data_IF_550119545262
#
_entry.id   IF_550119545262
#
_cell.length_a   1.000
_cell.length_b   1.000
_cell.length_c   1.000
_cell.angle_alpha   90.00
_cell.angle_beta   90.00
_cell.angle_gamma   90.00
#
_symmetry.space_group_name_H-M   'P 1'
#
loop_
_entity.id
_entity.type
_entity.pdbx_description
1 polymer ?
#
# COMPACT_ATOMS: atom_id res chain seq x y z
N UNK A 1 27.52 -33.73 -66.66
CA UNK A 1 28.51 -34.02 -66.44
C UNK A 1 29.28 -33.08 -65.31
N UNK A 2 29.70 -33.23 -64.32
CA UNK A 2 29.52 -33.68 -63.11
C UNK A 2 28.94 -33.10 -61.48
N UNK A 3 28.51 -33.24 -60.98
CA UNK A 3 28.49 -32.73 -59.25
C UNK A 3 30.09 -32.94 -59.32
N UNK A 4 30.11 -31.74 -58.27
CA UNK A 4 31.86 -31.52 -56.87
C UNK A 4 31.00 -31.89 -55.39
N UNK A 5 30.96 -32.71 -55.25
CA UNK A 5 31.86 -33.00 -53.64
C UNK A 5 30.90 -32.16 -52.60
N UNK A 6 30.15 -32.85 -51.63
CA UNK A 6 30.25 -32.32 -50.26
C UNK A 6 32.06 -32.07 -49.36
N UNK A 7 32.02 -31.09 -48.64
CA UNK A 7 32.75 -30.64 -47.78
C UNK A 7 32.54 -30.61 -46.31
N UNK A 8 33.17 -31.55 -45.41
CA UNK A 8 32.77 -31.49 -44.03
C UNK A 8 32.65 -30.04 -43.47
N UNK A 9 31.46 -29.33 -43.17
CA UNK A 9 31.49 -28.40 -42.22
C UNK A 9 31.76 -29.02 -40.94
N UNK A 10 33.07 -28.66 -40.37
CA UNK A 10 32.86 -29.36 -39.03
C UNK A 10 32.28 -28.08 -37.89
N UNK A 11 30.95 -28.32 -37.23
CA UNK A 11 29.93 -28.03 -36.23
C UNK A 11 31.62 -26.54 -35.26
N UNK A 12 31.41 -25.68 -35.09
CA UNK A 12 32.04 -24.77 -34.35
C UNK A 12 31.69 -25.18 -32.74
N UNK A 13 32.91 -25.71 -32.00
CA UNK A 13 32.41 -25.47 -30.31
C UNK A 13 31.88 -24.34 -30.01
N UNK A 14 30.35 -24.33 -29.71
CA UNK A 14 30.19 -23.31 -28.69
C UNK A 14 30.98 -22.95 -27.65
N UNK A 15 31.55 -21.93 -27.03
CA UNK A 15 32.92 -21.66 -26.00
C UNK A 15 31.57 -22.01 -24.69
N UNK A 16 31.93 -22.57 -23.92
CA UNK A 16 31.49 -22.51 -22.78
C UNK A 16 31.42 -21.19 -21.63
N UNK A 17 30.23 -20.42 -21.98
CA UNK A 17 30.03 -19.25 -21.27
C UNK A 17 30.37 -19.02 -19.62
N UNK A 18 30.97 -18.42 -19.38
CA UNK A 18 31.31 -18.25 -17.95
C UNK A 18 29.80 -17.87 -17.04
N UNK A 19 29.45 -18.92 -16.00
CA UNK A 19 28.57 -18.65 -15.35
C UNK A 19 27.90 -17.65 -14.75
N UNK A 20 27.08 -16.90 -15.04
CA UNK A 20 26.50 -15.70 -14.69
C UNK A 20 26.56 -15.89 -13.29
N UNK A 21 26.60 -15.25 -12.28
CA UNK A 21 26.48 -15.26 -10.77
C UNK A 21 24.97 -15.18 -10.46
N UNK A 22 24.06 -16.04 -10.63
CA UNK A 22 22.74 -16.26 -10.47
C UNK A 22 22.69 -15.52 -9.15
N UNK A 23 20.91 -15.08 -8.87
CA UNK A 23 20.90 -14.29 -7.36
C UNK A 23 21.43 -15.05 -6.21
N UNK A 24 21.80 -13.92 -5.25
CA UNK A 24 22.32 -15.43 -3.85
C UNK A 24 21.16 -15.90 -3.54
N UNK A 25 20.12 -15.72 -3.98
CA UNK A 25 18.96 -16.56 -3.43
C UNK A 25 18.60 -17.86 -4.39
N UNK A 26 19.25 -17.94 -5.38
CA UNK A 26 18.89 -19.16 -5.82
C UNK A 26 20.11 -20.35 -6.05
N UNK A 27 19.49 -21.43 -6.00
CA UNK A 27 20.48 -22.63 -6.03
C UNK A 27 21.80 -22.78 -7.15
N UNK A 28 22.70 -23.35 -7.04
CA UNK A 28 23.81 -22.64 -7.85
C UNK A 28 23.39 -24.07 -9.07
N UNK A 29 23.67 -23.80 -10.70
CA UNK A 29 23.65 -25.18 -11.91
C UNK A 29 24.42 -26.15 -10.94
N UNK A 30 25.23 -26.35 -10.12
CA UNK A 30 26.46 -27.09 -9.68
C UNK A 30 25.50 -28.46 -8.66
N UNK A 31 24.39 -27.19 -7.87
CA UNK A 31 23.65 -27.31 -6.66
C UNK A 31 22.66 -28.35 -7.00
N UNK A 32 21.91 -28.02 -8.40
CA UNK A 32 20.68 -28.72 -8.93
C UNK A 32 21.23 -29.41 -9.51
N UNK A 33 21.90 -30.00 -10.07
CA UNK A 33 22.95 -30.72 -10.43
C UNK A 33 23.15 -32.39 -9.80
N UNK A 34 23.27 -31.77 -8.62
CA UNK A 34 24.42 -32.24 -7.48
C UNK A 34 22.98 -33.00 -6.48
N UNK A 35 21.98 -32.50 -6.42
CA UNK A 35 20.63 -32.85 -6.07
C UNK A 35 19.88 -33.74 -6.40
N UNK A 36 19.86 -33.29 -8.18
CA UNK A 36 19.20 -34.60 -9.41
C UNK A 36 19.93 -36.19 -8.94
N UNK A 37 21.44 -35.76 -8.73
CA UNK A 37 22.30 -36.96 -8.47
C UNK A 37 21.95 -37.51 -7.03
N UNK A 38 21.71 -36.71 -6.06
CA UNK A 38 21.20 -37.09 -4.91
C UNK A 38 19.86 -37.49 -4.97
N UNK A 39 19.25 -37.81 -5.38
CA UNK A 39 17.68 -38.42 -5.35
C UNK A 39 17.67 -39.17 -6.19
N UNK A 40 18.60 -39.90 -6.67
CA UNK A 40 18.83 -40.96 -7.41
C UNK A 40 19.62 -42.43 -6.64
N UNK A 41 20.00 -41.52 -6.34
CA UNK A 41 20.82 -42.42 -5.26
C UNK A 41 20.47 -42.69 -3.69
N UNK A 42 20.26 -43.65 -2.55
CA UNK A 42 19.78 -43.53 -1.30
C UNK A 42 21.14 -43.18 -0.58
N UNK A 43 22.13 -42.91 -1.07
CA UNK A 43 23.70 -42.46 -0.38
C UNK A 43 24.54 -42.43 -1.11
N UNK A 44 25.23 -41.05 -1.33
CA UNK A 44 26.78 -40.91 -1.55
C UNK A 44 27.52 -40.45 -0.73
N UNK A 45 29.11 -40.15 -1.16
CA UNK A 45 29.99 -39.51 -0.69
C UNK A 45 30.93 -38.28 -1.31
N UNK A 46 31.12 -37.56 -0.67
CA UNK A 46 32.00 -36.39 -1.91
C UNK A 46 32.79 -36.76 -2.59
N UNK A 47 33.84 -37.45 -2.36
CA UNK A 47 34.91 -37.93 -4.05
C UNK A 47 33.75 -38.79 -4.67
N UNK A 48 32.56 -39.09 -4.30
CA UNK A 48 31.59 -39.72 -5.45
C UNK A 48 31.00 -38.82 -6.34
N UNK A 49 30.84 -38.00 -5.90
CA UNK A 49 29.91 -36.86 -6.14
C UNK A 49 31.13 -35.83 -6.60
N UNK A 50 32.28 -35.32 -6.69
CA UNK A 50 33.29 -34.72 -7.18
C UNK A 50 33.82 -35.55 -8.10
N UNK A 51 33.64 -37.31 -8.80
CA UNK A 51 34.32 -38.02 -9.42
C UNK A 51 32.77 -37.97 -10.70
N UNK A 52 31.77 -37.83 -10.41
CA UNK A 52 30.71 -37.51 -11.20
C UNK A 52 30.22 -36.52 -11.79
N UNK A 53 30.78 -35.28 -11.00
CA UNK A 53 30.05 -33.89 -11.64
C UNK A 53 31.07 -32.44 -11.28
N UNK A 54 32.35 -33.29 -11.23
CA UNK A 54 33.30 -32.28 -11.32
C UNK A 54 34.29 -31.66 -9.58
N UNK A 55 35.10 -30.56 -9.54
CA UNK A 55 35.78 -30.66 -8.57
C UNK A 55 34.33 -29.44 -7.77
N UNK A 56 33.93 -28.77 -8.22
CA UNK A 56 32.69 -27.98 -7.40
C UNK A 56 31.72 -28.59 -6.88
N UNK A 57 31.78 -30.33 -6.72
CA UNK A 57 30.39 -30.87 -6.23
C UNK A 57 30.89 -30.85 -4.77
N UNK A 58 31.68 -30.53 -3.79
CA UNK A 58 32.09 -30.18 -2.24
C UNK A 58 31.37 -28.90 -2.19
N UNK A 59 31.67 -27.50 -2.93
CA UNK A 59 31.05 -26.84 -2.57
C UNK A 59 29.42 -26.72 -2.66
N UNK A 60 28.91 -27.82 -3.62
CA UNK A 60 27.43 -27.57 -4.08
C UNK A 60 27.06 -28.53 -2.68
N UNK A 61 28.01 -29.44 -1.88
CA UNK A 61 27.40 -30.34 -1.03
C UNK A 61 26.79 -29.16 0.07
N UNK A 62 27.94 -28.65 0.50
CA UNK A 62 27.88 -27.16 1.62
C UNK A 62 26.72 -26.60 1.33
N UNK A 63 25.92 -26.08 0.01
CA UNK A 63 25.62 -25.16 -0.49
C UNK A 63 23.98 -26.06 -0.62
N UNK A 64 23.89 -27.30 -0.70
CA UNK A 64 22.46 -27.77 -0.42
C UNK A 64 21.98 -28.62 1.13
N UNK A 65 23.56 -28.77 1.85
CA UNK A 65 23.42 -28.42 3.20
C UNK A 65 22.71 -27.60 4.00
N UNK A 66 23.07 -26.18 3.71
CA UNK A 66 22.87 -25.13 4.22
C UNK A 66 21.10 -25.06 3.71
N UNK A 67 20.89 -25.16 2.74
CA UNK A 67 19.57 -25.25 2.19
C UNK A 67 18.78 -26.30 2.70
N UNK A 68 19.07 -27.37 3.64
CA UNK A 68 18.59 -28.64 4.68
C UNK A 68 17.99 -30.03 3.20
N UNK A 69 18.98 -29.44 2.22
CA UNK A 69 18.23 -30.12 1.00
C UNK A 69 19.43 -31.35 0.88
N UNK A 70 20.02 -31.16 1.31
CA UNK A 70 21.12 -33.08 2.07
C UNK A 70 21.14 -32.49 3.75
N UNK A 71 20.95 -34.31 3.85
CA UNK A 71 21.39 -34.52 5.50
C UNK A 71 22.35 -35.67 5.47
N UNK A 72 22.96 -35.30 6.35
CA UNK A 72 24.43 -36.20 6.45
C UNK A 72 23.57 -37.07 7.37
N UNK A 73 24.20 -38.50 7.06
CA UNK A 73 23.84 -39.40 7.39
C UNK A 73 24.90 -40.11 8.58
N UNK A 74 24.28 -41.06 9.66
CA UNK A 74 25.40 -41.04 11.49
C UNK A 74 25.54 -42.30 10.59
N UNK A 75 27.07 -41.95 10.37
CA UNK A 75 27.74 -43.25 9.80
C UNK A 75 28.68 -43.84 11.07
N UNK A 76 28.94 -45.08 11.38
CA UNK A 76 30.07 -45.83 12.27
C UNK A 76 31.41 -45.20 11.08
N UNK A 77 32.78 -45.98 11.60
CA UNK A 77 33.91 -45.23 11.10
C UNK A 77 34.11 -45.20 9.79
N UNK A 78 33.52 -44.94 8.96
CA UNK A 78 33.36 -44.99 7.18
C UNK A 78 32.97 -43.38 6.80
N UNK A 79 33.47 -43.15 5.92
CA UNK A 79 33.19 -41.97 4.98
C UNK A 79 32.25 -41.04 5.17
N UNK A 80 32.33 -39.92 5.42
CA UNK A 80 30.93 -38.95 5.78
C UNK A 80 29.70 -39.28 4.21
N UNK A 81 28.84 -39.99 4.59
CA UNK A 81 27.61 -39.83 3.53
C UNK A 81 26.44 -39.52 3.84
N UNK A 82 25.91 -38.50 2.40
CA UNK A 82 25.01 -37.92 3.02
C UNK A 82 23.86 -38.38 1.91
N UNK A 83 22.25 -37.66 1.98
CA UNK A 83 21.63 -38.42 1.17
C UNK A 83 20.23 -36.86 1.35
N UNK A 84 19.90 -37.39 -0.16
CA UNK A 84 18.67 -36.14 -0.28
C UNK A 84 17.82 -36.04 0.37
N UNK A 85 17.16 -34.47 0.94
CA UNK A 85 16.10 -34.59 1.57
C UNK A 85 14.25 -34.15 1.21
N UNK A 86 13.83 -34.07 0.92
CA UNK A 86 12.46 -33.81 -0.30
C UNK A 86 12.35 -32.65 0.26
N UNK A 87 12.20 -31.69 -0.51
CA UNK A 87 11.83 -30.23 -0.52
C UNK A 87 11.16 -29.38 0.34
N UNK A 88 9.92 -30.34 0.15
CA UNK A 88 8.93 -29.65 1.48
C UNK A 88 9.30 -30.21 2.53
N UNK A 89 10.60 -30.85 3.09
CA UNK A 89 10.75 -31.60 4.39
C UNK A 89 11.59 -30.14 5.01
N UNK A 90 12.89 -30.19 3.93
CA UNK A 90 13.83 -29.14 4.37
C UNK A 90 13.10 -27.50 4.12
N UNK A 91 12.21 -27.29 3.50
CA UNK A 91 11.47 -26.25 3.65
C UNK A 91 10.35 -26.00 5.09
N UNK A 92 10.13 -27.31 5.69
CA UNK A 92 9.50 -27.16 6.86
C UNK A 92 10.67 -26.82 8.12
N UNK A 93 11.86 -27.49 7.81
CA UNK A 93 12.73 -27.08 8.52
C UNK A 93 13.89 -25.90 8.55
N UNK A 94 13.97 -25.61 7.39
CA UNK A 94 14.23 -24.13 7.00
C UNK A 94 12.99 -22.99 7.96
N UNK A 95 11.98 -22.94 7.65
CA UNK A 95 10.77 -22.22 8.12
C UNK A 95 10.38 -22.53 9.55
N UNK A 96 10.90 -23.67 10.13
CA UNK A 96 10.26 -23.70 11.66
C UNK A 96 10.91 -22.97 12.63
N UNK A 97 12.14 -22.15 12.58
CA UNK A 97 12.64 -21.45 13.62
C UNK A 97 11.94 -20.23 13.43
N UNK A 98 11.27 -19.56 12.37
CA UNK A 98 10.68 -18.31 12.18
C UNK A 98 8.93 -18.49 12.38
N UNK A 99 8.51 -19.48 12.62
CA UNK A 99 7.44 -20.13 12.48
C UNK A 99 7.08 -19.89 14.30
N UNK A 100 8.18 -20.40 14.89
CA UNK A 100 8.16 -20.69 16.34
C UNK A 100 8.27 -18.69 16.44
N UNK A 101 9.28 -18.11 16.13
CA UNK A 101 9.10 -16.27 16.61
C UNK A 101 8.48 -15.72 16.18
N UNK A 102 7.46 -16.26 15.18
CA UNK A 102 6.51 -15.48 14.62
C UNK A 102 4.87 -15.86 15.83
N UNK A 103 5.01 -17.11 16.29
CA UNK A 103 4.24 -17.98 17.67
C UNK A 103 4.51 -16.85 18.63
N UNK A 104 5.66 -16.67 19.14
CA UNK A 104 6.15 -15.85 20.47
C UNK A 104 6.03 -14.53 20.44
N UNK A 105 5.95 -14.06 19.24
CA UNK A 105 5.94 -12.47 18.91
C UNK A 105 3.75 -12.09 19.31
N UNK A 106 3.46 -13.15 18.76
CA UNK A 106 2.06 -13.55 18.91
C UNK A 106 1.31 -13.65 20.67
N UNK A 107 1.94 -14.30 20.80
CA UNK A 107 1.46 -14.86 22.04
C UNK A 107 1.57 -13.65 23.44
N UNK A 108 3.17 -13.20 22.80
CA UNK A 108 4.06 -11.67 23.68
C UNK A 108 2.60 -10.73 23.80
N UNK A 109 2.13 -10.10 22.33
CA UNK A 109 1.33 -9.15 22.10
C UNK A 109 -0.18 -9.71 22.55
N UNK A 110 -0.68 -11.08 22.57
CA UNK A 110 -1.86 -11.31 23.21
C UNK A 110 -1.68 -10.90 25.20
N UNK A 111 -0.52 -11.22 25.53
CA UNK A 111 -0.40 -10.54 26.88
C UNK A 111 -0.43 -9.66 27.33
N UNK A 112 0.25 -8.65 26.45
CA UNK A 112 0.16 -7.55 26.49
C UNK A 112 -1.07 -6.48 26.36
N UNK A 113 -1.73 -7.18 25.52
CA UNK A 113 -3.32 -6.83 24.99
C UNK A 113 -4.20 -6.74 26.16
N UNK A 114 -3.88 -8.31 26.54
CA UNK A 114 -5.00 -8.60 28.36
C UNK A 114 -4.60 -7.59 29.11
N UNK A 115 -3.08 -7.54 29.36
CA UNK A 115 -2.83 -6.46 30.52
C UNK A 115 -3.58 -5.19 30.36
N UNK A 116 -3.21 -4.80 28.98
CA UNK A 116 -4.00 -3.34 28.71
C UNK A 116 -5.48 -3.35 29.31
N UNK A 117 -6.20 -4.45 28.46
CA UNK A 117 -7.83 -4.41 28.94
C UNK A 117 -8.26 -4.64 30.10
N UNK A 118 -7.22 -5.18 31.28
CA UNK A 118 -7.73 -5.41 32.50
C UNK A 118 -7.58 -3.99 33.46
N UNK A 119 -6.94 -3.20 32.41
CA UNK A 119 -6.78 -1.46 32.81
C UNK A 119 -8.30 -0.43 32.60
N UNK A 120 -8.81 -1.36 31.96
CA UNK A 120 -10.02 -0.74 30.76
C UNK A 120 -11.24 -0.24 32.12
N UNK A 121 -11.19 -1.04 33.01
CA UNK A 121 -12.37 -0.78 33.94
C UNK A 121 -12.09 0.34 34.97
N UNK A 122 -11.06 0.54 35.64
CA UNK A 122 -10.21 1.18 36.12
C UNK A 122 -10.21 2.84 35.48
N UNK A 123 -9.75 2.81 34.25
CA UNK A 123 -9.77 3.64 33.32
C UNK A 123 -11.07 4.01 32.99
N UNK A 124 -12.63 3.15 32.89
CA UNK A 124 -13.74 3.71 32.75
C UNK A 124 -14.09 4.67 34.30
N UNK A 125 -13.97 3.66 35.18
CA UNK A 125 -14.27 4.23 36.46
C UNK A 125 -13.91 5.77 36.94
N UNK A 126 -12.41 6.05 36.27
CA UNK A 126 -12.12 7.07 37.03
C UNK A 126 -12.85 8.27 35.26
N UNK A 127 -12.53 7.46 34.24
CA UNK A 127 -13.36 8.59 33.18
C UNK A 127 -14.60 8.83 34.02
N UNK A 128 -15.28 8.46 34.33
CA UNK A 128 -16.97 8.48 34.58
C UNK A 128 -16.72 9.91 35.87
N UNK A 129 -15.90 9.50 36.35
CA UNK A 129 -15.80 11.08 37.47
C UNK A 129 -15.33 12.14 36.34
N UNK A 130 -14.60 11.64 35.38
CA UNK A 130 -13.76 12.95 34.42
C UNK A 130 -14.85 13.51 33.24
N UNK A 131 -16.16 12.63 32.95
CA UNK A 131 -16.97 13.08 32.38
C UNK A 131 -17.99 14.29 32.86
N UNK A 132 -18.18 14.56 34.01
CA UNK A 132 -18.57 15.70 34.17
C UNK A 132 -17.14 17.03 33.28
N UNK A 133 -16.00 16.84 33.11
CA UNK A 133 -15.71 17.69 32.25
C UNK A 133 -14.93 17.23 31.03
N UNK A 134 -15.89 16.06 30.36
CA UNK A 134 -15.54 16.40 28.87
C UNK A 134 -14.10 16.11 28.14
N UNK A 135 -13.18 15.32 28.81
CA UNK A 135 -11.93 15.09 29.19
C UNK A 135 -11.69 13.58 28.38
N UNK A 136 -12.65 12.50 28.71
CA UNK A 136 -12.26 11.29 28.28
C UNK A 136 -12.73 11.07 26.78
N UNK A 137 -13.50 11.83 25.87
CA UNK A 137 -13.88 11.56 25.01
C UNK A 137 -13.12 11.77 23.79
N UNK A 138 -12.32 13.36 24.02
CA UNK A 138 -11.48 13.38 22.64
C UNK A 138 -9.54 13.10 23.26
N UNK A 139 -8.95 12.23 22.47
CA UNK A 139 -8.29 12.06 22.54
C UNK A 139 -6.93 12.45 21.65
N UNK A 140 -5.38 12.96 21.84
CA UNK A 140 -4.71 13.51 21.12
C UNK A 140 -3.60 12.23 20.84
N UNK A 141 -3.29 11.53 19.87
CA UNK A 141 -2.36 10.90 19.25
C UNK A 141 -1.56 11.47 18.65
N UNK A 142 -0.49 11.00 19.26
CA UNK A 142 0.68 12.03 18.20
C UNK A 142 1.67 11.24 17.63
N UNK A 143 1.92 9.64 17.82
CA UNK A 143 3.00 8.95 17.35
C UNK A 143 2.24 8.30 16.20
N UNK A 144 2.81 8.44 14.61
CA UNK A 144 1.98 7.37 13.47
C UNK A 144 1.86 6.04 13.86
N UNK A 145 2.64 5.00 14.45
CA UNK A 145 2.79 3.50 14.32
C UNK A 145 1.79 3.57 15.53
N UNK A 146 1.02 4.40 16.27
CA UNK A 146 -0.12 4.51 17.70
C UNK A 146 -1.26 4.57 16.76
N UNK A 147 -0.84 5.87 15.53
CA UNK A 147 -2.52 6.43 14.91
C UNK A 147 -2.96 4.89 14.01
N UNK A 148 -1.61 4.45 13.04
CA UNK A 148 -1.87 3.14 12.53
C UNK A 148 -2.11 2.33 13.31
N UNK A 149 -1.94 1.60 14.25
CA UNK A 149 -2.45 0.60 14.91
C UNK A 149 -3.74 0.88 15.87
N UNK A 150 -3.83 1.44 15.97
CA UNK A 150 -5.16 2.53 16.38
C UNK A 150 -6.30 1.80 15.24
N UNK A 151 -6.00 2.71 14.64
CA UNK A 151 -6.88 2.46 12.78
C UNK A 151 -7.18 0.79 12.39
N UNK A 152 -6.04 -0.23 12.10
CA UNK A 152 -6.16 -1.09 12.14
C UNK A 152 -7.18 -1.66 12.85
N UNK A 153 -7.30 -1.45 14.47
CA UNK A 153 -8.16 -2.28 15.41
C UNK A 153 -9.38 -1.30 15.55
N UNK A 154 -9.39 -0.46 15.30
CA UNK A 154 -10.93 -0.26 14.68
C UNK A 154 -11.90 -0.59 13.54
N UNK A 155 -10.85 -0.85 12.51
CA UNK A 155 -11.14 -1.18 11.74
C UNK A 155 -11.48 -3.02 11.72
N UNK A 156 -10.87 -3.50 12.49
CA UNK A 156 -11.35 -4.74 12.76
C UNK A 156 -13.03 -5.20 13.23
N UNK A 157 -12.87 -4.19 14.22
CA UNK A 157 -14.15 -4.39 15.14
C UNK A 157 -15.23 -3.06 14.25
N UNK A 158 -15.08 -2.58 13.27
CA UNK A 158 -16.12 -1.93 12.43
C UNK A 158 -16.99 -2.83 11.92
N UNK A 159 -18.34 -3.11 12.34
CA UNK A 159 -19.42 -3.99 12.23
C UNK A 159 -20.26 -3.54 10.79
N UNK A 160 -20.89 -2.03 10.82
CA UNK A 160 -21.52 -1.22 10.29
C UNK A 160 -21.30 -0.85 8.79
N UNK A 161 -20.31 -0.01 9.06
CA UNK A 161 -19.76 1.21 7.99
C UNK A 161 -18.22 2.21 8.43
N UNK A 162 -18.13 1.87 7.26
CA UNK A 162 -16.11 2.98 7.11
C UNK A 162 -16.42 3.99 6.38
N UNK A 163 -16.63 5.45 6.67
CA UNK A 163 -16.40 6.42 5.79
C UNK A 163 -15.63 7.41 6.18
N UNK A 164 -14.39 7.51 4.77
CA UNK A 164 -13.13 8.21 4.81
C UNK A 164 -13.09 9.25 4.04
N UNK A 165 -12.73 10.23 4.53
CA UNK A 165 -11.93 11.26 3.89
C UNK A 165 -10.58 11.57 3.52
N UNK A 166 -10.40 11.63 2.17
CA UNK A 166 -8.60 11.56 1.72
C UNK A 166 -8.21 12.98 0.96
N UNK A 167 -8.19 14.04 1.76
CA UNK A 167 -7.67 15.26 0.91
C UNK A 167 -5.91 15.14 0.46
N UNK A 168 -5.63 15.74 -0.38
CA UNK A 168 -4.39 16.20 -0.76
C UNK A 168 -4.03 15.07 -2.08
N UNK A 169 -4.83 14.74 -2.67
CA UNK A 169 -4.57 13.95 -4.03
C UNK A 169 -4.18 12.34 -3.68
N UNK A 170 -3.26 11.68 -4.85
CA UNK A 170 -3.24 10.23 -4.57
C UNK A 170 -2.67 9.99 -3.02
N UNK A 171 -2.49 9.07 -2.90
CA UNK A 171 -2.06 8.55 -1.00
C UNK A 171 -0.76 7.53 -1.98
N UNK A 172 0.58 7.87 -0.75
CA UNK A 172 1.59 6.94 -1.21
C UNK A 172 1.28 5.64 -1.57
N UNK A 173 2.25 4.59 -2.39
CA UNK A 173 1.99 3.13 -2.72
C UNK A 173 2.18 2.44 -1.05
N UNK A 174 3.10 2.80 -0.05
CA UNK A 174 3.39 2.21 0.77
C UNK A 174 1.78 2.16 2.10
N UNK A 175 1.77 3.27 1.94
CA UNK A 175 0.03 3.60 2.95
C UNK A 175 -1.25 2.93 1.97
N UNK A 176 -1.17 2.42 0.92
CA UNK A 176 -2.05 1.64 0.13
C UNK A 176 -1.94 0.58 0.05
N UNK A 177 -0.84 0.02 0.36
CA UNK A 177 -0.46 -1.07 0.60
C UNK A 177 -0.86 -1.97 1.92
N UNK A 178 0.06 -1.08 2.79
CA UNK A 178 -0.90 -1.06 4.43
C UNK A 178 -2.41 -1.08 4.08
N UNK A 179 -3.03 -0.54 3.51
CA UNK A 179 -4.19 -0.37 3.98
C UNK A 179 -5.20 -1.25 3.37
N UNK A 180 -4.84 -1.93 2.23
CA UNK A 180 -5.44 -3.28 1.23
C UNK A 180 -5.92 -4.54 2.03
N UNK A 181 -5.14 -4.75 2.81
CA UNK A 181 -5.30 -6.33 3.66
C UNK A 181 -6.45 -5.63 4.73
N UNK A 182 -6.50 -4.90 4.92
CA UNK A 182 -7.70 -4.36 6.06
C UNK A 182 -8.53 -4.08 5.70
N UNK A 183 -8.95 -3.13 4.59
CA UNK A 183 -10.34 -2.40 4.03
C UNK A 183 -10.46 -3.70 3.30
N UNK A 184 -10.07 -4.94 2.83
CA UNK A 184 -10.47 -6.36 2.16
C UNK A 184 -11.24 -7.46 2.93
N UNK A 185 -10.52 -7.16 4.24
CA UNK A 185 -11.16 -7.88 4.99
C UNK A 185 -12.00 -7.16 5.79
N UNK A 186 -12.31 -5.94 6.07
CA UNK A 186 -13.52 -5.29 6.46
C UNK A 186 -14.60 -5.55 5.20
N UNK A 187 -14.28 -5.44 4.28
CA UNK A 187 -15.46 -5.22 2.59
C UNK A 187 -15.72 -6.84 3.28
N UNK A 188 -15.19 -8.13 2.85
CA UNK A 188 -15.40 -9.56 3.18
C UNK A 188 -16.31 -9.78 4.32
N UNK A 189 -16.59 -8.98 5.23
CA UNK A 189 -17.02 -9.23 6.11
C UNK A 189 -18.52 -8.47 6.00
N UNK A 190 -18.74 -7.88 5.30
CA UNK A 190 -19.83 -7.33 4.52
C UNK A 190 -20.23 -5.91 5.12
N UNK A 191 -19.29 -5.52 5.88
CA UNK A 191 -19.24 -4.05 6.18
C UNK A 191 -19.39 -3.02 5.01
N UNK A 192 -19.68 -1.70 5.05
CA UNK A 192 -20.03 -0.63 3.79
C UNK A 192 -18.70 0.29 3.87
N UNK A 193 -18.17 0.54 2.82
CA UNK A 193 -17.30 1.63 2.61
C UNK A 193 -17.36 2.11 1.84
N UNK A 194 -17.69 3.42 2.79
CA UNK A 194 -17.72 4.84 1.78
C UNK A 194 -16.44 5.55 1.75
N UNK A 195 -15.67 6.17 0.33
CA UNK A 195 -14.51 6.85 0.89
C UNK A 195 -14.65 8.14 -0.51
N UNK A 196 -14.33 9.26 0.01
CA UNK A 196 -14.10 10.08 -0.46
C UNK A 196 -12.45 11.01 -0.67
N UNK A 197 -12.32 10.60 -2.19
CA UNK A 197 -10.52 11.48 -2.31
C UNK A 197 -10.92 12.76 -3.17
N UNK A 198 -9.99 13.38 -2.71
CA UNK A 198 -10.13 14.75 -3.71
C UNK A 198 -9.88 14.73 -5.45
N UNK A 199 -10.29 15.43 -6.11
CA UNK A 199 -9.97 14.90 -7.88
C UNK A 199 -8.65 14.77 -8.36
N UNK A 200 -7.83 15.07 -7.76
CA UNK A 200 -6.30 14.74 -8.05
C UNK A 200 -6.04 13.73 -7.66
N UNK A 201 -6.80 13.40 -6.33
CA UNK A 201 -6.26 11.45 -6.74
C UNK A 201 -6.95 10.77 -8.02
N UNK A 202 -7.37 10.98 -8.98
CA UNK A 202 -7.56 10.23 -9.68
C UNK A 202 -6.35 10.04 -10.70
N UNK A 203 -5.59 10.84 -11.01
CA UNK A 203 -3.88 11.12 -11.65
C UNK A 203 -2.78 10.57 -11.07
N UNK A 204 -3.24 9.81 -10.08
CA UNK A 204 -2.49 8.80 -8.97
C UNK A 204 -2.46 7.09 -9.35
N UNK A 205 -1.77 6.89 -10.17
CA UNK A 205 -1.56 5.33 -10.81
C UNK A 205 -1.91 4.05 -9.77
N UNK A 206 -1.18 4.75 -8.41
CA UNK A 206 -1.27 3.58 -7.43
C UNK A 206 -3.00 4.04 -6.81
N UNK A 207 -3.22 4.76 -6.43
CA UNK A 207 -4.49 5.27 -5.82
C UNK A 207 -5.19 4.65 -6.85
N UNK A 208 -5.79 5.09 -8.00
CA UNK A 208 -6.54 4.36 -9.12
C UNK A 208 -6.73 3.03 -8.79
N UNK A 209 -5.68 2.30 -8.71
CA UNK A 209 -5.59 1.42 -8.89
C UNK A 209 -5.83 0.02 -7.76
N UNK A 210 -5.83 0.75 -6.58
CA UNK A 210 -6.28 0.35 -4.93
C UNK A 210 -8.19 0.99 -5.08
N UNK A 211 -8.21 1.67 -5.65
CA UNK A 211 -9.87 2.05 -5.97
C UNK A 211 -10.33 1.28 -6.85
N UNK A 212 -10.09 0.51 -7.81
CA UNK A 212 -10.21 -0.58 -8.71
C UNK A 212 -10.48 -1.48 -7.98
N UNK A 213 -9.46 -1.85 -6.90
CA UNK A 213 -9.88 -3.51 -6.10
C UNK A 213 -10.88 -3.54 -5.10
N UNK A 214 -10.72 -1.83 -4.39
CA UNK A 214 -12.03 -2.26 -3.33
C UNK A 214 -13.31 -1.88 -3.67
N UNK A 215 -13.40 -1.06 -5.17
CA UNK A 215 -15.09 -1.02 -5.50
C UNK A 215 -14.96 -2.45 -6.23
N UNK A 216 -14.30 -3.36 -6.86
CA UNK A 216 -14.67 -4.22 -7.40
C UNK A 216 -15.38 -5.57 -5.62
N UNK A 217 -14.68 -5.22 -4.87
CA UNK A 217 -15.03 -5.51 -3.47
C UNK A 217 -16.87 -4.81 -2.67
N UNK A 218 -17.26 -3.95 -3.79
CA UNK A 218 -18.32 -3.31 -2.83
C UNK A 218 -18.17 -1.82 -2.79
N UNK A 219 -17.07 -1.40 -2.36
CA UNK A 219 -16.51 -0.33 -1.64
C UNK A 219 -17.13 0.48 -3.02
N UNK A 220 -17.93 1.77 -2.10
CA UNK A 220 -18.03 3.66 -2.57
C UNK A 220 -16.98 4.00 -2.71
N UNK A 221 -16.89 4.57 -4.03
CA UNK A 221 -15.20 5.59 -4.14
C UNK A 221 -15.97 6.56 -4.48
N UNK A 222 -16.03 8.08 -4.46
CA UNK A 222 -15.99 9.44 -4.91
C UNK A 222 -15.19 9.81 -4.62
N UNK A 223 -15.07 11.70 -5.30
CA UNK A 223 -14.48 12.95 -5.48
C UNK A 223 -14.76 13.57 -5.10
N UNK A 224 -14.17 14.79 -4.64
CA UNK A 224 -14.21 15.91 -4.58
C UNK A 224 -13.25 17.23 -4.91
N UNK A 225 -13.64 18.36 -5.42
CA UNK A 225 -12.55 19.51 -5.82
C UNK A 225 -11.97 19.99 -4.58
N UNK A 226 -12.67 20.18 -3.30
CA UNK A 226 -12.28 21.36 -2.46
C UNK A 226 -13.06 21.00 -1.37
N UNK A 227 -12.50 21.45 -0.15
CA UNK A 227 -13.21 21.45 1.02
C UNK A 227 -13.22 19.98 1.95
N UNK A 228 -12.54 18.75 1.69
CA UNK A 228 -11.89 18.09 2.65
C UNK A 228 -11.12 18.20 3.79
N UNK A 229 -11.59 17.64 4.77
CA UNK A 229 -10.44 17.26 5.63
C UNK A 229 -10.60 15.85 6.15
N UNK A 230 -9.12 15.42 6.72
CA UNK A 230 -8.56 13.98 6.61
C UNK A 230 -9.27 13.45 8.14
N UNK A 231 -10.35 12.43 7.47
CA UNK A 231 -11.24 11.59 8.56
C UNK A 231 -11.39 10.55 8.18
N UNK A 232 -11.71 9.69 9.32
CA UNK A 232 -11.96 7.97 9.22
C UNK A 232 -13.22 8.17 10.39
N UNK A 233 -14.34 7.67 10.02
CA UNK A 233 -15.58 7.32 11.06
C UNK A 233 -16.09 6.07 10.80
N UNK A 234 -15.96 5.31 11.95
CA UNK A 234 -16.36 3.83 12.82
C UNK A 234 -17.50 3.99 13.10
N UNK A 235 -18.41 3.30 12.37
CA UNK A 235 -19.71 2.78 13.14
C UNK A 235 -20.71 4.01 13.65
N UNK A 236 -20.48 5.27 12.71
CA UNK A 236 -20.89 6.55 14.12
C UNK A 236 -20.31 6.17 15.01
N UNK A 237 -19.30 5.70 15.90
CA UNK A 237 -19.46 6.11 17.01
C UNK A 237 -17.79 6.37 17.38
N UNK A 238 -17.00 6.21 16.50
CA UNK A 238 -15.63 6.70 16.68
C UNK A 238 -15.30 7.36 15.06
N UNK A 239 -14.14 8.39 15.45
CA UNK A 239 -14.14 9.06 14.67
C UNK A 239 -12.65 9.31 14.91
N UNK A 240 -11.92 9.70 13.55
CA UNK A 240 -10.41 9.91 13.59
C UNK A 240 -10.19 10.92 12.65
N UNK A 241 -9.99 12.52 12.99
CA UNK A 241 -9.41 13.16 12.33
C UNK A 241 -8.04 13.75 12.65
N UNK A 242 -6.98 13.63 11.53
CA UNK A 242 -5.72 14.63 11.04
C UNK A 242 -5.47 15.87 11.71
N UNK A 243 -4.74 15.84 13.29
CA UNK A 243 -4.34 17.39 13.24
C UNK A 243 -3.75 18.20 12.68
N UNK A 244 -3.84 19.34 12.20
CA UNK A 244 -3.31 20.47 11.11
C UNK A 244 -2.05 20.71 12.05
N UNK A 245 -0.73 20.86 11.20
CA UNK A 245 0.39 21.09 11.21
C UNK A 245 1.17 20.39 12.53
N UNK A 246 0.39 19.05 12.32
CA UNK A 246 0.79 17.72 13.15
C UNK A 246 1.12 16.35 12.26
N UNK A 247 2.05 16.50 11.91
CA UNK A 247 2.36 14.97 10.35
C UNK A 247 2.13 14.18 11.49
N UNK A 248 1.61 13.11 10.91
CA UNK A 248 1.10 11.75 11.89
C UNK A 248 0.45 11.80 13.43
N UNK A 249 0.03 12.77 13.65
CA UNK A 249 -0.97 13.14 14.15
C UNK A 249 -2.35 12.92 14.37
N UNK A 250 -3.38 12.33 15.02
CA UNK A 250 -4.63 12.23 14.84
C UNK A 250 -5.55 12.24 16.10
N UNK A 251 -6.12 13.12 15.93
CA UNK A 251 -7.66 13.26 17.10
C UNK A 251 -8.65 11.95 16.67
N UNK A 252 -8.54 11.69 18.06
CA UNK A 252 -9.59 10.81 18.19
C UNK A 252 -11.00 10.50 19.04
N UNK A 253 -12.00 10.77 18.43
CA UNK A 253 -13.26 11.62 19.06
C UNK A 253 -13.95 10.39 19.08
N UNK A 254 -14.95 10.03 20.63
CA UNK A 254 -15.83 9.41 21.02
C UNK A 254 -17.12 9.83 21.57
N UNK A 255 -16.75 11.49 21.42
CA UNK A 255 -18.04 11.84 22.19
C UNK A 255 -19.12 12.42 20.60
N UNK A 256 -20.09 11.47 21.23
CA UNK A 256 -21.64 11.11 20.20
C UNK A 256 -21.93 12.23 19.36
N UNK A 257 -21.85 13.57 19.89
CA UNK A 257 -22.51 14.99 19.02
C UNK A 257 -21.65 15.11 18.11
N UNK A 258 -20.19 15.24 18.23
CA UNK A 258 -19.27 15.36 17.28
C UNK A 258 -18.72 14.36 16.61
N UNK A 259 -18.70 13.31 16.71
CA UNK A 259 -18.86 12.23 15.64
C UNK A 259 -19.93 12.39 14.98
N UNK A 260 -21.27 12.90 15.35
CA UNK A 260 -22.60 12.66 14.83
C UNK A 260 -22.30 14.27 13.43
N UNK A 261 -21.96 15.19 14.45
CA UNK A 261 -21.21 16.24 13.46
C UNK A 261 -20.28 15.83 11.85
N UNK A 262 -19.40 15.04 12.42
CA UNK A 262 -18.00 14.30 11.64
C UNK A 262 -19.24 13.47 10.64
N UNK A 263 -20.00 13.08 10.81
CA UNK A 263 -20.95 12.27 9.53
C UNK A 263 -21.52 13.01 9.41
N UNK A 264 -22.33 14.01 9.63
CA UNK A 264 -23.09 14.61 8.74
C UNK A 264 -22.26 15.80 7.60
N UNK A 265 -21.09 16.39 8.17
CA UNK A 265 -20.21 16.21 7.27
C UNK A 265 -19.25 15.82 6.29
N UNK A 266 -19.25 14.65 6.52
CA UNK A 266 -19.27 13.87 5.83
C UNK A 266 -20.03 13.29 4.57
N UNK A 267 -21.48 13.34 4.65
CA UNK A 267 -22.22 13.30 4.07
C UNK A 267 -22.96 14.12 3.18
N UNK A 268 -22.79 15.52 3.69
CA UNK A 268 -22.79 16.40 3.04
C UNK A 268 -21.77 16.81 1.93
N UNK A 269 -20.58 16.49 2.09
CA UNK A 269 -19.44 16.30 1.26
C UNK A 269 -19.33 15.05 0.03
N UNK A 270 -20.35 13.90 0.48
CA UNK A 270 -20.90 12.89 -0.58
C UNK A 270 -21.67 13.30 -1.10
N UNK A 271 -22.78 13.97 -1.16
CA UNK A 271 -24.15 14.67 -2.18
C UNK A 271 -23.29 15.73 -3.04
N UNK A 272 -22.24 16.11 -3.15
CA UNK A 272 -21.49 17.01 -3.80
C UNK A 272 -20.26 16.25 -4.63
N UNK A 273 -19.74 14.93 -3.96
CA UNK A 273 -19.27 14.24 -4.89
C UNK A 273 -19.29 13.25 -5.91
N UNK A 274 -18.54 13.35 -6.86
CA UNK A 274 -18.62 12.57 -8.00
C UNK A 274 -18.08 11.09 -7.69
N UNK A 275 -18.53 9.95 -8.62
CA UNK A 275 -18.11 8.55 -8.19
C UNK A 275 -16.99 8.70 -8.81
N UNK A 276 -15.69 8.31 -8.59
CA UNK A 276 -14.38 8.23 -9.05
C UNK A 276 -14.50 6.97 -10.46
N UNK A 277 -14.05 7.53 -11.60
CA UNK A 277 -13.31 6.86 -12.68
C UNK A 277 -13.03 5.92 -13.01
N UNK A 278 -13.02 4.62 -12.51
CA UNK A 278 -12.74 3.42 -12.69
C UNK A 278 -11.96 2.98 -14.17
N UNK A 279 -12.68 3.38 -15.27
CA UNK A 279 -12.42 3.33 -16.73
C UNK A 279 -11.95 5.10 -16.85
N UNK A 280 -10.79 5.01 -17.49
CA UNK A 280 -10.70 6.88 -18.40
C UNK A 280 -10.73 6.70 -19.83
N UNK A 281 -12.03 6.90 -19.78
CA UNK A 281 -12.81 7.45 -21.23
C UNK A 281 -11.83 8.83 -21.32
N UNK A 282 -11.74 8.93 -22.54
CA UNK A 282 -11.45 10.35 -22.81
C UNK A 282 -12.27 11.93 -22.42
N UNK A 283 -13.82 11.52 -22.52
CA UNK A 283 -14.87 12.05 -22.08
C UNK A 283 -14.75 12.43 -20.23
N UNK A 284 -14.58 11.16 -19.75
CA UNK A 284 -14.36 11.47 -18.34
C UNK A 284 -13.39 12.55 -17.98
N UNK A 285 -11.93 12.40 -18.70
CA UNK A 285 -10.98 12.51 -18.86
C UNK A 285 -10.55 13.88 -18.55
N UNK A 286 -11.91 14.98 -19.62
CA UNK A 286 -11.73 16.12 -20.58
C UNK A 286 -12.52 16.87 -19.11
N UNK A 287 -14.22 16.10 -18.70
CA UNK A 287 -14.76 16.60 -17.96
C UNK A 287 -13.83 17.11 -16.45
N UNK A 288 -12.68 16.06 -15.94
CA UNK A 288 -12.10 16.21 -15.04
C UNK A 288 -10.80 17.14 -14.81
N UNK A 289 -10.39 17.56 -15.90
CA UNK A 289 -9.54 18.83 -16.34
C UNK A 289 -10.66 19.95 -16.19
N UNK A 290 -11.75 20.20 -16.77
CA UNK A 290 -12.56 21.41 -16.25
C UNK A 290 -12.75 21.64 -15.02
N UNK A 291 -13.25 20.50 -14.59
CA UNK A 291 -13.30 20.42 -13.06
C UNK A 291 -12.41 21.25 -12.37
N UNK A 292 -10.89 20.46 -12.28
CA UNK A 292 -9.72 21.07 -11.78
C UNK A 292 -9.65 22.48 -12.15
N UNK A 293 -9.82 22.62 -13.46
CA UNK A 293 -9.60 24.19 -13.75
C UNK A 293 -10.74 25.18 -13.15
N UNK A 294 -11.77 24.58 -12.99
CA UNK A 294 -12.93 25.39 -12.08
C UNK A 294 -12.80 25.82 -10.64
N UNK A 295 -12.40 24.77 -10.17
CA UNK A 295 -11.57 24.93 -8.92
C UNK A 295 -10.24 25.85 -8.68
N UNK A 296 -9.56 25.45 -9.58
CA UNK A 296 -7.94 26.87 -9.74
C UNK A 296 -8.36 28.24 -9.67
N UNK A 297 -9.35 28.30 -10.61
CA UNK A 297 -10.16 29.64 -10.67
C UNK A 297 -11.11 30.57 -9.61
N UNK A 298 -11.77 29.50 -9.10
CA UNK A 298 -12.10 29.82 -7.47
C UNK A 298 -11.33 30.79 -6.38
N UNK A 299 -10.67 29.46 -6.27
CA UNK A 299 -9.23 29.60 -5.51
C UNK A 299 -8.07 30.78 -5.63
N UNK A 300 -7.87 30.53 -6.86
CA UNK A 300 -7.60 32.04 -7.69
C UNK A 300 -8.14 33.47 -7.23
N UNK A 301 -9.41 33.60 -7.68
CA UNK A 301 -10.26 34.59 -7.38
C UNK A 301 -10.61 35.11 -6.19
N UNK A 302 -10.22 33.83 -5.19
CA UNK A 302 -10.44 33.95 -4.11
C UNK A 302 -9.02 34.44 -2.96
N UNK A 303 -8.26 35.54 -3.68
CA UNK A 303 -6.99 35.26 -3.85
C UNK A 303 -5.83 35.06 -3.30
N UNK A 304 -6.05 33.23 -3.18
CA UNK A 304 -4.75 32.33 -2.81
C UNK A 304 -3.82 32.45 -3.39
N UNK A 305 -2.95 32.22 -2.85
CA UNK A 305 -1.01 32.10 -3.37
C UNK A 305 -1.11 29.98 -4.14
N UNK A 306 0.06 30.33 -5.39
CA UNK A 306 -0.41 29.26 -5.66
C UNK A 306 0.16 28.00 -5.03
N UNK A 307 1.43 27.99 -3.87
CA UNK A 307 1.79 27.12 -2.63
C UNK A 307 0.51 26.78 -2.06
N UNK A 308 -0.46 27.43 -1.55
CA UNK A 308 -1.71 27.32 -0.72
C UNK A 308 -2.90 26.71 -1.68
N UNK A 309 -2.90 27.23 -2.96
CA UNK A 309 -3.55 25.93 -3.64
C UNK A 309 -2.95 24.90 -4.12
N UNK A 310 -1.64 25.11 -4.15
CA UNK A 310 -1.48 23.37 -4.62
C UNK A 310 -1.26 22.57 -3.81
N UNK A 311 -0.99 23.11 -2.58
CA UNK A 311 -1.17 21.86 -0.92
C UNK A 311 -2.74 22.21 -0.87
N UNK A 312 -3.72 23.25 -1.05
CA UNK A 312 -5.40 22.88 -1.24
C UNK A 312 -5.63 21.55 -2.04
N UNK A 313 -5.18 21.63 -3.05
CA UNK A 313 -5.53 20.57 -4.28
C UNK A 313 -4.98 19.74 -4.47
N UNK A 314 -3.95 19.36 -3.74
CA UNK A 314 -3.01 17.92 -3.52
C UNK A 314 -2.17 17.84 -4.37
N UNK A 315 -1.37 18.86 -4.77
CA UNK A 315 -0.60 18.75 -6.08
C UNK A 315 0.77 19.26 -6.00
N UNK A 316 1.75 19.50 -6.72
CA UNK A 316 2.86 19.85 -6.41
C UNK A 316 2.70 21.67 -7.06
N UNK A 317 3.58 22.61 -6.52
CA UNK A 317 3.48 23.52 -6.78
C UNK A 317 3.75 23.87 -8.29
N UNK A 318 4.66 23.08 -9.05
CA UNK A 318 4.95 23.13 -10.20
C UNK A 318 3.95 22.69 -11.38
N UNK A 319 3.27 21.94 -10.82
CA UNK A 319 1.81 21.19 -11.12
C UNK A 319 0.86 22.64 -11.43
N UNK A 320 0.68 23.16 -10.08
CA UNK A 320 -0.38 24.00 -10.09
C UNK A 320 0.26 25.31 -10.83
N UNK A 321 1.37 25.66 -11.07
CA UNK A 321 1.52 26.90 -11.98
C UNK A 321 1.47 26.56 -13.36
N UNK A 322 1.58 25.43 -13.56
CA UNK A 322 1.39 24.88 -15.13
C UNK A 322 -0.41 25.28 -15.30
N UNK A 323 -1.09 24.99 -14.84
CA UNK A 323 -2.37 24.71 -14.66
C UNK A 323 -2.88 26.14 -14.59
N UNK A 324 -2.03 27.15 -13.51
CA UNK A 324 -2.74 28.76 -13.87
C UNK A 324 -2.47 29.03 -15.18
N UNK A 325 -0.89 28.73 -15.89
CA UNK A 325 -0.41 29.13 -16.75
C UNK A 325 -0.78 28.87 -18.23
N UNK A 326 -2.10 27.78 -18.03
CA UNK A 326 -2.99 27.37 -19.24
C UNK A 326 -4.30 27.73 -18.85
N UNK A 327 -4.44 28.41 -17.81
CA UNK A 327 -6.14 28.33 -17.54
C UNK A 327 -5.55 30.58 -18.06
N UNK A 328 -4.76 31.61 -17.59
CA UNK A 328 -3.96 32.45 -18.03
C UNK A 328 -4.08 32.55 -19.55
N UNK A 329 -3.83 31.40 -20.30
CA UNK A 329 -3.71 31.31 -21.68
C UNK A 329 -5.00 31.31 -22.35
N UNK A 330 -5.48 30.76 -22.20
CA UNK A 330 -7.09 30.27 -22.24
C UNK A 330 -7.92 31.32 -22.34
N UNK A 331 -7.71 32.81 -21.28
CA UNK A 331 -8.28 33.47 -21.32
C UNK A 331 -8.19 34.99 -21.44
N UNK A 332 -6.81 34.85 -22.39
CA UNK A 332 -5.97 35.89 -23.10
C UNK A 332 -5.09 36.76 -21.56
N UNK A 333 -5.23 36.60 -20.59
CA UNK A 333 -4.57 37.10 -19.57
C UNK A 333 -3.60 37.05 -19.50
N UNK A 334 -2.73 38.71 -19.26
CA UNK A 334 -1.69 38.75 -19.40
C UNK A 334 -0.65 39.18 -17.58
N UNK A 335 -1.90 39.19 -16.62
CA UNK A 335 -1.30 38.98 -15.32
C UNK A 335 -2.73 38.06 -14.63
N UNK A 336 -2.01 37.81 -13.47
CA UNK A 336 -3.11 36.91 -12.97
C UNK A 336 -4.48 37.80 -11.91
N UNK A 337 -4.09 39.30 -11.73
CA UNK A 337 -5.25 39.65 -11.64
C UNK A 337 -6.09 40.20 -13.06
N UNK A 338 -5.92 40.29 -13.93
CA UNK A 338 -6.10 39.79 -15.06
C UNK A 338 -7.00 39.41 -15.48
N UNK A 339 -6.38 37.82 -14.88
CA UNK A 339 -7.35 36.36 -15.55
C UNK A 339 -8.53 36.46 -14.31
N UNK A 340 -8.25 36.87 -12.93
CA UNK A 340 -9.30 36.86 -11.74
C UNK A 340 -10.14 37.75 -12.45
N UNK A 341 -10.23 38.78 -13.17
CA UNK A 341 -10.77 39.59 -13.39
C UNK A 341 -11.93 39.28 -14.49
N UNK A 342 -11.41 38.86 -15.80
CA UNK A 342 -11.95 38.20 -16.53
C UNK A 342 -12.68 37.00 -16.58
N UNK A 343 -12.71 36.01 -15.31
CA UNK A 343 -13.03 34.93 -15.30
C UNK A 343 -14.37 35.47 -14.25
N UNK A 344 -14.14 36.59 -13.27
CA UNK A 344 -15.11 37.02 -12.36
C UNK A 344 -16.50 37.65 -13.33
N UNK A 345 -15.86 38.54 -14.22
CA UNK A 345 -17.06 39.13 -15.11
C UNK A 345 -17.54 37.58 -16.14
N UNK A 346 -17.18 36.78 -16.59
CA UNK A 346 -17.55 35.53 -17.15
C UNK A 346 -18.48 34.77 -16.09
N UNK A 347 -18.01 34.49 -15.15
CA UNK A 347 -19.08 33.96 -14.16
C UNK A 347 -20.35 34.69 -13.59
N UNK A 348 -20.08 35.97 -13.86
CA UNK A 348 -21.47 36.80 -13.20
C UNK A 348 -22.50 36.78 -13.42
N UNK A 349 -23.76 36.28 -13.18
CA UNK A 349 -25.19 36.64 -13.76
C UNK A 349 -25.55 37.30 -14.78
N UNK A 350 -25.43 36.77 -15.85
CA UNK A 350 -26.15 38.02 -17.03
C UNK A 350 -27.41 38.52 -16.53
N UNK A 351 -27.45 39.50 -15.51
CA UNK A 351 -28.72 40.19 -15.42
C UNK A 351 -29.37 40.17 -16.66
N UNK A 352 -30.63 39.78 -16.98
CA UNK A 352 -31.70 39.82 -17.85
C UNK A 352 -32.28 41.15 -17.99
N UNK A 353 -32.42 41.48 -19.46
CA UNK A 353 -32.86 42.60 -19.83
C UNK A 353 -34.06 42.11 -19.85
#
# INVERSE_FOLDING_TARGET
MPAPAHADAEDPEVPDTPDDPGDPEDLSPTARRLYAYAVDRHAFTVPEATTALGARAGAAVTELAAAHLLQRLPDGDGPERWCAVAPRAAAARALAPMALLVRETHDEMDRLRGRLEALVPAYEAGAAHRDLSGSGRLELVTDLGAVRGLITELAAGCERELLTSQPGGGRPQESLEEAVGRDESLLARGVRMRTIYQHTARYSRPTAAYVERVTALGAQVRTLGDGLMRMLIFDEHTGLMAVPDRQGAALVVREPNVVHFMTAAFERSWLGARPFPTSVSPEAARTLSDELRQTIVRLLSDGLEDKVIARRLGMSERTCQRHIAEIMRAVGAKSRFQAGYLLSAALAPKDGG
#
